data_IF_155644135153
#
_entry.id   IF_155644135153
#
_cell.length_a   1.000
_cell.length_b   1.000
_cell.length_c   1.000
_cell.angle_alpha   90.00
_cell.angle_beta   90.00
_cell.angle_gamma   90.00
#
_symmetry.space_group_name_H-M   'P 1'
#
loop_
_entity.id
_entity.type
_entity.pdbx_description
1 polymer ?
#
# COMPACT_ATOMS: atom_id res chain seq x y z
N UNK A 1 -23.19 -14.76 -5.93
CA UNK A 1 -22.27 -14.64 -6.24
C UNK A 1 -21.61 -13.92 -6.55
N UNK A 2 -20.41 -13.50 -5.65
CA UNK A 2 -19.38 -12.33 -5.61
C UNK A 2 -19.38 -12.26 -7.12
N UNK A 3 -19.02 -11.00 -7.49
CA UNK A 3 -19.01 -10.63 -8.97
C UNK A 3 -17.23 -10.48 -9.01
N UNK A 4 -16.98 -11.07 -9.83
CA UNK A 4 -14.91 -11.30 -9.71
C UNK A 4 -14.74 -10.50 -10.62
N UNK A 5 -13.73 -9.88 -10.75
CA UNK A 5 -13.13 -8.88 -11.14
C UNK A 5 -12.18 -9.75 -12.73
N UNK A 6 -11.73 -9.05 -13.68
CA UNK A 6 -10.79 -9.77 -14.44
C UNK A 6 -9.70 -9.72 -13.88
N UNK A 7 -9.45 -7.96 -13.63
CA UNK A 7 -8.36 -7.70 -13.37
C UNK A 7 -8.17 -6.73 -11.76
N UNK A 8 -7.39 -7.40 -10.65
CA UNK A 8 -7.20 -5.91 -9.46
C UNK A 8 -6.37 -5.74 -9.75
N UNK A 9 -5.94 -4.20 -9.70
CA UNK A 9 -4.99 -3.54 -9.98
C UNK A 9 -4.64 -2.38 -8.18
N UNK A 10 -3.32 -2.77 -7.97
CA UNK A 10 -3.21 -2.20 -6.30
C UNK A 10 -2.39 -0.98 -6.66
N UNK A 11 -2.92 0.03 -6.24
CA UNK A 11 -1.99 1.40 -6.68
C UNK A 11 -2.42 2.10 -7.29
N UNK A 12 -2.86 3.72 -7.16
CA UNK A 12 -3.10 4.52 -7.16
C UNK A 12 -2.20 5.69 -8.52
N UNK A 13 -0.79 5.21 -8.00
CA UNK A 13 0.52 5.91 -8.58
C UNK A 13 0.34 5.94 -10.37
N UNK A 14 1.50 6.09 -10.94
CA UNK A 14 1.05 5.91 -12.48
C UNK A 14 1.12 5.11 -13.01
N UNK A 15 1.82 3.65 -12.43
CA UNK A 15 1.77 2.66 -12.82
C UNK A 15 0.34 2.20 -12.54
N UNK A 16 -0.46 2.08 -11.54
CA UNK A 16 -1.45 1.44 -11.72
C UNK A 16 -2.80 2.15 -12.58
N UNK A 17 -2.48 3.57 -12.74
CA UNK A 17 -3.19 4.48 -13.39
C UNK A 17 -3.20 4.20 -14.59
N UNK A 18 -1.98 3.96 -15.51
CA UNK A 18 -1.39 3.30 -16.86
C UNK A 18 -2.04 1.89 -17.11
N UNK A 19 -2.01 1.05 -15.98
CA UNK A 19 -2.94 -0.21 -15.93
C UNK A 19 -4.28 0.16 -16.57
N UNK A 20 -4.47 0.78 -15.15
CA UNK A 20 -6.14 1.12 -15.64
C UNK A 20 -6.92 1.55 -16.47
N UNK A 21 -5.95 2.70 -17.29
CA UNK A 21 -6.70 2.91 -18.62
C UNK A 21 -6.03 1.88 -19.79
N UNK A 22 -5.48 1.30 -20.06
CA UNK A 22 -5.21 0.11 -20.49
C UNK A 22 -6.24 -1.04 -20.10
N UNK A 23 -6.41 -1.57 -19.14
CA UNK A 23 -7.24 -2.05 -19.07
C UNK A 23 -9.18 -1.88 -19.12
N UNK A 24 -9.01 -0.52 -19.10
CA UNK A 24 -10.87 -0.27 -19.79
C UNK A 24 -10.73 -0.08 -21.47
N UNK A 25 -9.44 0.26 -22.13
CA UNK A 25 -9.26 0.00 -23.34
C UNK A 25 -9.55 -1.32 -23.99
N UNK A 26 -9.61 -2.39 -23.61
CA UNK A 26 -9.38 -3.70 -23.85
C UNK A 26 -10.64 -3.90 -23.11
N UNK A 27 -11.71 -3.38 -22.70
CA UNK A 27 -13.09 -3.87 -22.15
C UNK A 27 -13.09 -5.24 -21.12
N UNK A 28 -12.12 -5.00 -20.21
CA UNK A 28 -11.61 -6.19 -19.46
C UNK A 28 -12.55 -5.29 -18.28
N UNK A 29 -12.85 -6.36 -16.59
CA UNK A 29 -13.52 -5.63 -16.24
C UNK A 29 -12.56 -5.36 -14.82
N UNK A 30 -12.34 -4.60 -14.24
CA UNK A 30 -11.14 -4.21 -13.42
C UNK A 30 -11.43 -3.67 -12.43
N UNK A 31 -10.80 -3.77 -11.41
CA UNK A 31 -10.84 -2.62 -10.00
C UNK A 31 -9.49 -2.12 -10.13
N UNK A 32 -9.66 -1.00 -9.32
CA UNK A 32 -8.39 -0.16 -9.46
C UNK A 32 -8.56 0.53 -7.81
N UNK A 33 -7.70 -0.25 -7.01
CA UNK A 33 -7.41 0.06 -5.41
C UNK A 33 -6.41 1.39 -4.85
N UNK A 34 -6.52 2.31 -4.35
CA UNK A 34 -5.99 3.61 -4.03
C UNK A 34 -6.29 4.58 -3.29
N UNK A 35 -6.01 5.65 -3.34
CA UNK A 35 -6.21 6.92 -3.24
C UNK A 35 -6.69 8.00 -4.19
N UNK A 36 -7.26 8.82 -4.09
CA UNK A 36 -8.08 10.08 -4.65
C UNK A 36 -6.81 10.91 -4.78
N UNK A 37 -5.47 11.01 -3.60
CA UNK A 37 -4.44 11.62 -3.91
C UNK A 37 -3.20 11.17 -4.68
N UNK A 38 -3.71 9.72 -5.53
CA UNK A 38 -2.73 9.44 -6.49
C UNK A 38 -1.57 8.99 -5.66
N UNK A 39 -0.75 9.77 -5.58
CA UNK A 39 0.67 9.21 -4.69
C UNK A 39 0.78 10.57 -4.32
N UNK A 40 1.37 10.37 -2.88
CA UNK A 40 2.08 11.02 -2.22
C UNK A 40 3.34 11.85 -2.80
N UNK A 41 4.23 10.65 -3.20
CA UNK A 41 5.27 11.26 -4.13
C UNK A 41 5.16 11.89 -5.02
N UNK A 42 4.01 11.69 -6.20
CA UNK A 42 3.78 12.74 -7.21
C UNK A 42 3.16 13.93 -6.61
N UNK A 43 2.52 14.39 -5.49
CA UNK A 43 1.96 15.60 -4.86
C UNK A 43 2.92 16.28 -4.82
N UNK A 44 4.43 15.33 -3.67
CA UNK A 44 5.10 16.53 -3.42
C UNK A 44 6.26 16.77 -4.42
N UNK A 45 6.48 16.74 -5.70
CA UNK A 45 7.24 17.03 -6.47
C UNK A 45 7.25 18.44 -6.91
N UNK A 46 8.21 19.48 -6.65
CA UNK A 46 8.56 20.65 -6.46
C UNK A 46 8.34 20.97 -8.50
N UNK A 47 9.13 19.56 -9.02
CA UNK A 47 9.57 20.52 -10.38
C UNK A 47 9.39 19.48 -11.63
N UNK A 48 8.79 18.90 -12.54
CA UNK A 48 8.95 17.46 -13.39
C UNK A 48 9.19 18.47 -15.06
N UNK A 49 10.57 17.48 -15.54
CA UNK A 49 10.86 18.30 -16.26
C UNK A 49 11.65 16.89 -17.40
N UNK A 50 11.44 15.58 -16.76
CA UNK A 50 11.93 14.18 -17.23
C UNK A 50 10.41 13.79 -17.49
N UNK A 51 8.67 13.73 -17.79
CA UNK A 51 7.90 13.22 -17.99
C UNK A 51 7.75 13.74 -19.65
N UNK A 52 7.85 13.26 -20.63
CA UNK A 52 7.34 13.37 -21.94
C UNK A 52 6.29 14.45 -21.93
N UNK A 53 6.15 15.36 -22.02
CA UNK A 53 4.81 15.94 -23.14
C UNK A 53 4.72 17.27 -21.88
N UNK A 54 5.56 17.09 -20.90
CA UNK A 54 4.74 17.65 -19.80
C UNK A 54 6.42 18.49 -19.23
N UNK A 55 6.27 19.81 -19.64
CA UNK A 55 7.73 20.20 -19.33
C UNK A 55 7.50 21.77 -18.38
N UNK A 56 8.20 21.40 -17.10
CA UNK A 56 7.97 22.54 -16.06
C UNK A 56 6.93 22.57 -15.04
N UNK A 57 6.06 21.38 -15.29
CA UNK A 57 5.01 20.59 -14.67
C UNK A 57 5.13 20.49 -12.90
N UNK A 58 4.36 20.93 -11.76
CA UNK A 58 4.86 20.23 -10.89
C UNK A 58 4.03 19.18 -10.25
N UNK A 59 3.95 18.56 -9.19
CA UNK A 59 3.46 17.42 -8.52
C UNK A 59 2.33 17.36 -9.09
N UNK A 60 1.71 18.42 -8.36
CA UNK A 60 -0.13 19.06 -8.45
C UNK A 60 -0.77 18.82 -9.53
N UNK A 61 -0.55 19.69 -10.82
CA UNK A 61 -0.36 20.11 -12.17
C UNK A 61 -0.54 18.51 -12.79
N UNK A 62 0.60 17.55 -12.22
CA UNK A 62 0.49 16.45 -12.94
C UNK A 62 -0.43 15.09 -12.71
N UNK A 63 -0.60 15.40 -11.23
CA UNK A 63 -2.01 14.81 -10.56
C UNK A 63 -3.32 14.92 -11.08
N UNK A 64 -3.16 16.59 -10.95
CA UNK A 64 -4.64 17.33 -11.77
C UNK A 64 -4.73 16.83 -13.48
N UNK A 65 -3.52 16.56 -14.16
CA UNK A 65 -4.16 15.85 -15.74
C UNK A 65 -4.01 14.39 -15.33
N UNK A 66 -3.48 13.67 -14.57
CA UNK A 66 -4.14 12.17 -14.29
C UNK A 66 -5.54 12.34 -13.76
N UNK A 67 -5.81 12.81 -12.86
CA UNK A 67 -7.47 12.44 -12.39
C UNK A 67 -8.17 13.46 -13.49
N UNK A 68 -7.82 14.08 -14.44
CA UNK A 68 -8.45 14.76 -15.54
C UNK A 68 -9.22 13.70 -17.02
N UNK A 69 -7.62 12.80 -16.58
CA UNK A 69 -7.95 11.33 -17.85
C UNK A 69 -8.69 10.18 -17.12
N UNK A 70 -8.55 9.69 -16.14
CA UNK A 70 -9.29 8.90 -15.26
C UNK A 70 -10.90 9.60 -15.62
N UNK A 71 -10.74 10.46 -15.45
CA UNK A 71 -12.90 11.13 -15.31
C UNK A 71 -13.39 11.02 -16.52
N UNK A 72 -12.05 11.52 -17.78
CA UNK A 72 -13.11 10.93 -19.23
C UNK A 72 -12.91 9.51 -19.91
N UNK A 73 -12.20 8.68 -18.89
CA UNK A 73 -12.04 7.85 -19.20
C UNK A 73 -13.51 6.48 -18.25
N UNK A 74 -14.13 7.19 -17.60
CA UNK A 74 -15.25 6.69 -16.43
C UNK A 74 -14.33 5.54 -15.78
N UNK A 75 -12.82 6.29 -15.52
CA UNK A 75 -12.34 5.37 -14.41
C UNK A 75 -12.61 5.71 -12.72
N UNK A 76 -13.34 4.50 -11.44
CA UNK A 76 -13.46 5.25 -10.90
C UNK A 76 -12.02 4.45 -9.86
N UNK A 77 -11.30 5.20 -8.73
CA UNK A 77 -10.55 4.99 -7.85
C UNK A 77 -11.19 4.16 -6.92
N UNK A 78 -11.03 2.97 -6.09
CA UNK A 78 -11.31 2.40 -4.84
C UNK A 78 -10.69 2.86 -3.86
N UNK A 79 -11.06 3.93 -3.09
CA UNK A 79 -10.38 4.34 -1.50
C UNK A 79 -10.08 3.31 -0.66
N UNK A 80 -9.78 2.13 -1.00
CA UNK A 80 -9.24 0.88 -0.23
C UNK A 80 -8.65 0.42 0.18
N UNK A 81 -7.69 -0.13 1.40
CA UNK A 81 -6.46 -0.48 1.83
C UNK A 81 -6.51 -1.69 1.36
N UNK A 82 -5.80 -2.11 0.44
CA UNK A 82 -5.58 -4.13 0.81
C UNK A 82 -4.38 -4.86 1.44
N UNK A 83 -4.97 -5.45 2.22
CA UNK A 83 -4.10 -5.76 3.49
C UNK A 83 -3.44 -7.62 3.17
N UNK A 84 -4.11 -8.33 2.27
CA UNK A 84 -3.33 -9.26 2.18
C UNK A 84 -4.33 -10.49 0.43
N UNK A 85 -3.08 -10.52 -0.28
CA UNK A 85 -3.69 -10.94 -1.53
C UNK A 85 -3.18 -12.64 -1.68
N UNK A 86 -4.47 -13.83 -1.47
CA UNK A 86 -4.59 -15.00 -1.42
C UNK A 86 -4.01 -15.56 -2.93
N UNK A 87 -3.47 -16.10 -3.38
CA UNK A 87 -3.78 -17.18 -4.51
C UNK A 87 -4.29 -18.28 -4.15
N UNK A 88 -5.55 -18.77 -5.03
CA UNK A 88 -6.30 -19.78 -4.91
C UNK A 88 -6.34 -20.81 -5.93
N UNK A 89 -5.28 -20.52 -6.99
CA UNK A 89 -5.07 -21.40 -7.79
C UNK A 89 -5.95 -20.13 -9.28
N UNK A 90 -7.05 -20.45 -9.88
CA UNK A 90 -7.50 -19.75 -10.38
C UNK A 90 -7.73 -18.49 -10.76
N UNK A 91 -7.73 -17.92 -9.37
CA UNK A 91 -7.93 -16.25 -9.17
C UNK A 91 -6.99 -16.33 -7.80
N UNK A 92 -7.22 -15.01 -7.57
CA UNK A 92 -6.83 -14.09 -5.92
C UNK A 92 -7.75 -13.25 -5.14
N UNK A 93 -7.96 -13.70 -4.14
CA UNK A 93 -8.89 -13.45 -3.15
C UNK A 93 -7.95 -12.04 -2.17
N UNK A 94 -8.44 -10.86 -2.79
CA UNK A 94 -7.95 -9.59 -1.77
C UNK A 94 -8.39 -9.06 -0.44
N UNK A 95 -8.08 -9.12 0.62
CA UNK A 95 -8.73 -8.97 1.54
C UNK A 95 -8.42 -7.03 2.28
N UNK A 96 -9.27 -6.92 2.08
CA UNK A 96 -9.75 -4.99 2.84
C UNK A 96 -10.33 -5.40 3.89
N UNK A 97 -10.02 -5.19 5.05
CA UNK A 97 -10.31 -4.99 6.19
C UNK A 97 -11.21 -6.53 6.36
N UNK A 98 -13.13 -6.40 6.49
CA UNK A 98 -13.42 -7.52 6.53
C UNK A 98 -14.22 -7.93 5.58
N UNK A 99 -13.75 -7.02 4.15
CA UNK A 99 -14.57 -7.01 3.16
C UNK A 99 -13.37 -8.24 2.36
N UNK A 100 -13.66 -8.60 1.10
CA UNK A 100 -13.13 -9.55 -0.10
C UNK A 100 -13.49 -9.18 -1.00
N UNK A 101 -12.69 -9.16 -1.80
CA UNK A 101 -12.77 -9.00 -3.65
C UNK A 101 -11.92 -10.22 -4.08
N UNK A 102 -12.80 -10.69 -5.54
CA UNK A 102 -11.94 -11.67 -6.48
C UNK A 102 -11.68 -11.21 -7.72
N UNK A 103 -10.29 -11.61 -7.99
CA UNK A 103 -9.96 -11.44 -9.36
C UNK A 103 -9.14 -12.18 -9.81
N UNK A 104 -9.31 -12.55 -11.34
CA UNK A 104 -8.61 -13.90 -12.07
C UNK A 104 -7.29 -13.14 -12.11
N UNK A 105 -7.06 -12.63 -12.71
CA UNK A 105 -5.35 -11.46 -12.27
C UNK A 105 -5.09 -10.12 -11.41
N UNK A 106 -4.00 -10.10 -10.93
CA UNK A 106 -3.50 -8.65 -10.38
C UNK A 106 -2.86 -8.40 -10.56
N UNK A 107 -2.53 -7.11 -10.71
CA UNK A 107 -1.58 -5.98 -11.48
C UNK A 107 -0.89 -5.03 -9.55
N UNK A 108 0.07 -5.69 -9.02
CA UNK A 108 0.60 -5.04 -8.28
C UNK A 108 1.74 -3.63 -8.51
N UNK A 109 0.95 -2.43 -8.04
CA UNK A 109 1.21 -1.32 -8.33
C UNK A 109 1.51 -0.12 -7.24
N UNK A 110 2.23 -0.85 -6.12
CA UNK A 110 2.21 -0.45 -4.50
C UNK A 110 3.11 0.58 -4.88
N UNK A 111 3.80 0.61 -5.54
CA UNK A 111 5.16 1.58 -5.49
C UNK A 111 6.43 0.88 -4.16
N UNK A 112 7.32 1.70 -3.89
CA UNK A 112 8.16 1.47 -2.98
C UNK A 112 7.99 2.11 -1.73
N UNK A 113 8.04 1.66 -0.48
CA UNK A 113 8.33 2.10 0.95
C UNK A 113 9.95 2.37 0.87
N UNK A 114 10.71 3.49 1.41
CA UNK A 114 12.01 3.43 1.19
C UNK A 114 12.11 3.06 3.40
N UNK A 115 11.46 3.37 4.12
CA UNK A 115 10.98 2.94 5.75
C UNK A 115 11.55 1.48 5.23
N UNK A 116 13.19 1.41 5.95
CA UNK A 116 13.51 -0.08 6.61
C UNK A 116 12.44 -0.23 7.44
N UNK A 117 12.11 -1.56 8.08
CA UNK A 117 11.87 -1.91 9.12
C UNK A 117 12.39 -2.45 9.78
N UNK A 118 11.85 -1.23 11.35
CA UNK A 118 13.06 -1.61 12.55
C UNK A 118 13.58 -2.78 13.00
N UNK A 119 14.03 -2.77 14.00
CA UNK A 119 14.55 -3.44 14.51
C UNK A 119 13.29 -4.24 15.24
N UNK A 120 13.72 -5.72 15.19
CA UNK A 120 12.23 -6.23 15.69
C UNK A 120 11.22 -6.42 15.05
N UNK A 121 10.86 -5.26 14.27
CA UNK A 121 9.25 -5.20 13.32
C UNK A 121 8.92 -6.45 12.39
N UNK A 122 10.00 -7.20 11.95
CA UNK A 122 9.59 -8.42 11.28
C UNK A 122 9.57 -9.72 12.34
N UNK A 123 10.45 -9.51 13.45
CA UNK A 123 10.77 -11.04 14.63
C UNK A 123 9.11 -10.46 15.11
N UNK A 124 8.75 -9.69 15.63
CA UNK A 124 7.40 -9.50 16.35
C UNK A 124 5.73 -9.20 15.72
N UNK A 125 6.14 -9.38 13.91
CA UNK A 125 5.04 -9.14 13.19
C UNK A 125 4.14 -10.91 13.28
N UNK A 126 2.48 -10.48 13.80
CA UNK A 126 1.61 -11.40 14.34
C UNK A 126 1.78 -11.84 15.76
N UNK A 127 2.68 -11.07 16.46
CA UNK A 127 2.96 -11.36 17.72
C UNK A 127 2.94 -10.20 18.75
N UNK A 128 2.34 -9.31 18.08
CA UNK A 128 2.38 -7.53 19.13
C UNK A 128 2.19 -6.71 18.13
N UNK A 129 3.16 -6.83 16.67
CA UNK A 129 3.28 -5.71 15.92
C UNK A 129 2.38 -6.04 14.69
N UNK A 130 1.52 -5.09 13.89
CA UNK A 130 0.50 -5.25 13.42
C UNK A 130 0.98 -4.18 12.09
N UNK A 131 0.08 -4.08 10.67
CA UNK A 131 0.35 -3.11 9.35
C UNK A 131 -1.05 -2.74 8.95
N UNK A 132 -2.05 -3.00 9.80
CA UNK A 132 -3.69 -2.77 9.76
C UNK A 132 -4.11 -2.69 11.36
N UNK A 133 -4.11 -1.11 11.93
CA UNK A 133 -4.56 -1.17 13.25
C UNK A 133 -6.15 -1.46 13.03
N UNK A 134 -7.27 -1.15 12.22
CA UNK A 134 -8.28 -1.07 12.30
C UNK A 134 -8.49 -2.72 12.14
N UNK A 135 -7.93 -3.77 11.66
CA UNK A 135 -8.30 -5.28 11.67
C UNK A 135 -7.83 -5.79 12.64
N UNK A 136 -6.73 -5.27 13.37
CA UNK A 136 -6.14 -6.33 14.72
C UNK A 136 -6.76 -5.24 15.65
N UNK A 137 -7.38 -4.13 15.79
CA UNK A 137 -7.71 -3.78 17.24
C UNK A 137 -8.58 -4.27 17.94
N UNK A 138 -9.94 -5.03 17.77
CA UNK A 138 -10.32 -5.81 18.39
C UNK A 138 -9.26 -6.85 19.22
N UNK A 139 -8.38 -7.36 19.42
CA UNK A 139 -7.31 -8.14 19.77
C UNK A 139 -6.93 -7.48 20.81
N UNK A 140 -6.91 -5.91 20.95
CA UNK A 140 -6.32 -5.37 22.02
C UNK A 140 -7.06 -4.48 22.64
N UNK A 141 -8.01 -4.87 22.68
CA UNK A 141 -9.02 -4.46 23.53
C UNK A 141 -8.91 -4.10 25.04
N UNK A 142 -9.13 -2.97 25.81
CA UNK A 142 -8.34 -2.80 26.98
C UNK A 142 -7.23 -2.94 27.54
N UNK A 143 -6.05 -3.22 26.23
CA UNK A 143 -4.62 -3.10 26.11
C UNK A 143 -3.66 -1.13 26.04
N UNK A 144 -2.63 -1.73 26.43
CA UNK A 144 -2.12 -0.74 25.68
C UNK A 144 -1.50 -0.84 24.27
N UNK A 145 -1.80 0.36 23.48
CA UNK A 145 -1.52 0.54 21.73
C UNK A 145 -0.65 1.51 21.28
N UNK A 146 0.38 1.35 20.62
CA UNK A 146 1.48 2.47 20.35
C UNK A 146 1.46 2.16 18.31
N UNK A 147 1.18 3.77 18.09
CA UNK A 147 0.67 3.44 16.53
C UNK A 147 1.43 4.12 16.16
N UNK A 148 2.66 4.01 15.17
CA UNK A 148 3.91 4.57 13.95
C UNK A 148 3.19 4.81 13.10
N UNK A 149 2.77 6.07 13.04
CA UNK A 149 2.15 6.67 11.63
C UNK A 149 2.76 7.30 10.76
N UNK A 150 3.11 7.20 9.52
CA UNK A 150 3.90 7.40 8.63
C UNK A 150 3.36 8.60 7.97
N UNK A 151 1.52 8.53 8.01
CA UNK A 151 0.97 9.16 6.41
C UNK A 151 -0.38 9.87 7.64
N UNK A 152 -1.10 10.73 7.10
CA UNK A 152 -2.65 11.07 7.75
C UNK A 152 -3.56 10.06 7.79
N UNK A 153 -3.71 9.21 7.17
CA UNK A 153 -4.35 7.49 7.16
C UNK A 153 -4.46 7.09 8.60
N UNK A 154 -3.00 7.12 8.92
CA UNK A 154 -2.82 6.36 10.32
C UNK A 154 -3.44 7.22 11.55
N UNK A 155 -3.86 8.30 11.42
CA UNK A 155 -4.55 9.20 12.21
C UNK A 155 -5.97 8.76 12.60
N UNK A 156 -6.50 8.38 11.35
CA UNK A 156 -7.69 7.57 10.82
C UNK A 156 -8.21 6.25 11.92
N UNK A 157 -7.40 5.93 11.66
CA UNK A 157 -6.86 4.29 12.48
C UNK A 157 -6.96 3.95 13.59
N UNK A 158 -5.82 5.31 13.80
CA UNK A 158 -5.33 5.83 15.69
C UNK A 158 -6.63 6.42 16.32
N UNK A 159 -7.29 7.05 15.61
CA UNK A 159 -9.33 7.29 16.52
C UNK A 159 -9.70 6.12 16.41
N UNK A 160 -10.33 5.07 15.82
CA UNK A 160 -10.64 3.80 15.60
C UNK A 160 -9.86 3.47 16.87
N UNK A 161 -8.85 2.91 16.91
CA UNK A 161 -8.28 1.94 18.30
C UNK A 161 -8.29 2.79 19.07
N UNK A 162 -8.11 3.62 19.53
CA UNK A 162 -8.88 4.86 20.77
C UNK A 162 -10.12 4.48 21.28
N UNK A 163 -11.38 4.36 20.59
CA UNK A 163 -12.17 3.82 20.69
C UNK A 163 -12.14 2.31 22.01
N UNK A 164 -11.19 1.69 21.38
CA UNK A 164 -11.44 0.06 21.84
C UNK A 164 -10.17 -0.16 22.90
N UNK A 165 -8.81 0.35 22.70
CA UNK A 165 -8.12 0.35 23.48
C UNK A 165 -8.44 1.19 25.05
N UNK A 166 -7.20 0.42 26.21
CA UNK A 166 -6.92 0.77 27.68
C UNK A 166 -6.51 2.48 27.27
N UNK A 167 -5.46 2.51 26.40
CA UNK A 167 -4.76 3.68 26.22
C UNK A 167 -3.96 3.43 24.14
N UNK A 168 -3.88 4.85 24.05
CA UNK A 168 -3.08 4.60 22.46
C UNK A 168 -1.89 5.74 22.70
N UNK A 169 -1.04 5.33 22.30
CA UNK A 169 0.02 6.46 22.26
C UNK A 169 0.39 6.85 20.69
N UNK A 170 0.60 7.40 20.28
CA UNK A 170 0.74 7.76 18.38
C UNK A 170 2.21 8.77 18.38
N UNK A 171 2.64 7.82 17.49
CA UNK A 171 4.32 8.23 17.28
C UNK A 171 4.32 9.03 15.49
N UNK A 172 4.12 10.03 15.61
CA UNK A 172 4.10 10.95 14.35
C UNK A 172 5.74 10.80 13.30
N UNK A 173 5.68 10.88 12.05
CA UNK A 173 6.74 9.96 11.20
C UNK A 173 7.01 11.32 10.23
N UNK A 174 5.67 12.06 10.51
CA UNK A 174 5.43 13.07 9.55
C UNK A 174 5.47 14.11 10.56
N UNK A 175 5.67 15.39 9.80
CA UNK A 175 5.17 16.73 10.32
C UNK A 175 3.57 17.76 9.89
N UNK A 176 3.06 18.12 10.58
CA UNK A 176 1.82 18.74 10.54
C UNK A 176 1.05 18.63 11.77
N UNK A 177 -0.08 19.12 11.94
CA UNK A 177 -1.47 19.34 12.65
C UNK A 177 -1.79 18.19 12.61
N UNK A 178 -2.15 17.41 13.19
CA UNK A 178 -2.83 16.09 13.76
C UNK A 178 -3.98 16.28 14.35
N UNK A 179 -4.82 15.27 13.78
CA UNK A 179 -6.59 15.17 13.86
C UNK A 179 -6.93 13.93 14.96
N UNK A 180 -6.36 14.12 15.86
CA UNK A 180 -6.59 12.81 16.73
C UNK A 180 -7.50 13.13 17.98
N UNK A 181 -8.38 12.31 18.46
CA UNK A 181 -8.99 11.93 20.08
C UNK A 181 -8.11 12.78 20.91
N UNK A 182 -8.70 13.43 21.88
CA UNK A 182 -7.93 13.77 23.46
C UNK A 182 -7.43 13.06 24.15
N UNK A 183 -7.63 11.48 23.93
CA UNK A 183 -7.37 10.36 24.62
C UNK A 183 -6.29 9.72 24.36
N UNK A 184 -5.73 10.27 22.93
CA UNK A 184 -4.91 9.92 22.42
C UNK A 184 -3.30 10.46 22.85
N UNK A 185 -2.15 9.90 23.50
CA UNK A 185 -0.99 10.41 23.67
C UNK A 185 0.09 10.39 22.78
N UNK A 186 0.36 11.85 22.00
CA UNK A 186 1.04 11.93 20.74
C UNK A 186 2.74 11.89 21.70
N UNK A 187 3.10 11.12 21.25
CA UNK A 187 4.46 10.81 21.37
C UNK A 187 5.38 11.13 20.43
N UNK A 188 6.53 12.56 20.24
CA UNK A 188 7.58 12.96 19.72
C UNK A 188 8.53 12.47 19.95
N UNK A 189 8.76 11.45 19.84
CA UNK A 189 10.35 11.05 19.42
C UNK A 189 10.22 9.74 18.45
N UNK A 190 11.58 9.12 18.36
CA UNK A 190 12.03 8.47 17.41
C UNK A 190 12.03 7.10 17.50
N UNK A 191 11.22 5.52 17.17
CA UNK A 191 11.44 4.74 17.46
C UNK A 191 12.58 4.22 16.69
N UNK A 192 13.24 3.56 18.25
CA UNK A 192 14.58 2.58 17.50
C UNK A 192 14.47 0.71 17.65
N UNK A 193 13.87 0.45 18.01
CA UNK A 193 13.44 -1.05 18.17
C UNK A 193 12.65 -1.48 19.06
N UNK A 194 11.49 -2.60 18.63
CA UNK A 194 10.84 -3.33 19.19
C UNK A 194 11.38 -4.73 20.08
N UNK A 195 10.70 -4.57 21.17
CA UNK A 195 11.82 -5.45 22.03
C UNK A 195 10.36 -6.34 22.78
N UNK A 196 10.61 -7.89 23.17
CA UNK A 196 9.49 -8.55 23.69
C UNK A 196 10.18 -10.17 24.03
N UNK A 197 9.61 -10.75 25.04
CA UNK A 197 9.64 -12.03 25.03
C UNK A 197 8.93 -13.02 23.56
N UNK A 198 8.35 -13.75 24.20
CA UNK A 198 7.22 -14.74 23.41
C UNK A 198 5.91 -13.55 22.45
N UNK A 199 6.23 -11.93 23.10
CA UNK A 199 5.33 -11.06 22.44
C UNK A 199 6.02 -9.69 22.59
N UNK A 200 5.39 -8.54 22.06
CA UNK A 200 5.85 -7.58 22.10
C UNK A 200 5.15 -6.93 23.55
N UNK A 201 6.68 -6.10 24.29
CA UNK A 201 6.18 -5.36 26.06
C UNK A 201 6.51 -4.14 25.85
N UNK A 202 7.38 -3.79 24.74
CA UNK A 202 7.88 -2.06 24.95
C UNK A 202 8.55 -1.71 23.50
N UNK A 203 8.00 -0.28 23.14
CA UNK A 203 8.48 0.18 21.90
C UNK A 203 10.08 0.82 22.68
N UNK A 204 11.23 0.59 22.26
CA UNK A 204 12.19 1.53 22.44
C UNK A 204 12.37 2.92 21.57
N UNK A 205 12.43 4.00 21.58
CA UNK A 205 12.57 5.31 21.53
C UNK A 205 14.04 5.76 21.62
N UNK A 206 14.32 6.77 20.87
CA UNK A 206 15.65 7.32 20.83
C UNK A 206 15.99 8.04 22.28
N UNK A 207 14.90 8.82 22.94
CA UNK A 207 14.79 9.16 24.53
C UNK A 207 14.37 8.63 25.54
N UNK A 208 13.83 7.04 25.35
CA UNK A 208 13.23 6.37 26.34
C UNK A 208 12.63 5.06 25.67
N UNK A 209 11.56 4.47 26.53
CA UNK A 209 11.03 3.37 26.07
C UNK A 209 8.99 3.76 26.63
N UNK A 210 8.30 2.97 25.60
CA UNK A 210 7.44 2.91 25.69
C UNK A 210 6.76 1.60 26.40
N UNK A 211 5.93 1.21 27.31
CA UNK A 211 5.20 -0.13 27.96
C UNK A 211 4.06 -0.07 26.77
N UNK A 212 3.85 -1.45 25.94
CA UNK A 212 2.74 -1.52 25.08
C UNK A 212 2.45 -2.88 24.96
N UNK A 213 1.18 -3.73 24.84
CA UNK A 213 0.59 -4.61 24.23
C UNK A 213 1.01 -4.66 22.77
N UNK A 214 1.04 -4.03 21.92
CA UNK A 214 0.97 -4.27 20.46
C UNK A 214 1.42 -2.73 19.81
N UNK A 215 2.09 -2.73 18.51
CA UNK A 215 2.70 -2.15 17.85
C UNK A 215 1.96 -1.94 16.41
N UNK A 216 1.07 -0.81 16.16
CA UNK A 216 0.41 -0.82 14.72
C UNK A 216 1.99 0.12 13.96
N UNK A 217 2.62 -0.20 12.85
CA UNK A 217 3.61 0.23 11.99
C UNK A 217 3.05 1.02 10.36
N UNK A 218 2.29 2.28 10.39
CA UNK A 218 1.58 2.43 9.13
C UNK A 218 2.00 3.06 8.69
N UNK A 219 2.29 2.60 7.32
CA UNK A 219 2.98 3.15 5.86
C UNK A 219 2.39 2.88 5.39
N UNK A 220 2.41 3.61 3.88
CA UNK A 220 1.69 4.10 2.80
C UNK A 220 1.66 2.50 1.98
N UNK A 221 2.97 1.77 2.14
CA UNK A 221 2.48 0.36 1.82
C UNK A 221 3.61 -0.37 2.29
N UNK A 222 2.86 -1.85 2.81
CA UNK A 222 3.78 -3.03 2.84
C UNK A 222 4.69 -3.97 1.88
N UNK A 223 5.51 -4.70 2.64
CA UNK A 223 6.56 -5.10 1.40
C UNK A 223 5.80 -6.13 0.89
N UNK A 224 6.29 -5.81 -0.65
CA UNK A 224 5.28 -7.02 -1.50
C UNK A 224 5.36 -8.51 -1.21
N UNK A 225 6.41 -8.88 -0.58
CA UNK A 225 6.05 -10.53 -0.44
C UNK A 225 4.82 -10.66 0.97
N UNK A 226 5.08 -9.58 1.84
CA UNK A 226 4.16 -9.75 2.94
C UNK A 226 2.63 -9.67 2.54
N UNK A 227 2.17 -8.60 1.23
CA UNK A 227 0.74 -8.48 0.30
C UNK A 227 0.64 -9.17 -0.09
N UNK A 228 1.76 -10.32 -0.84
CA UNK A 228 1.10 -11.27 -1.29
C UNK A 228 2.19 -12.38 -1.50
N UNK A 229 1.51 -13.67 0.12
CA UNK A 229 2.59 -15.00 0.17
C UNK A 229 3.07 -15.56 -1.05
N UNK A 230 4.94 -15.83 -1.16
CA UNK A 230 5.10 -16.73 -1.97
C UNK A 230 5.52 -16.03 -3.02
N UNK A 231 5.50 -14.47 -2.76
CA UNK A 231 6.05 -13.86 -4.27
C UNK A 231 7.25 -13.57 -3.99
N UNK A 232 8.31 -13.82 -5.24
CA UNK A 232 10.03 -13.61 -4.83
C UNK A 232 10.38 -11.98 -4.96
N UNK A 233 11.10 -11.96 -4.11
CA UNK A 233 11.88 -10.38 -4.15
C UNK A 233 13.01 -10.51 -3.76
N UNK A 234 13.54 -9.30 -4.78
CA UNK A 234 15.12 -9.19 -4.89
C UNK A 234 15.81 -8.01 -4.27
N UNK A 235 16.63 -7.76 -3.70
CA UNK A 235 16.74 -6.26 -3.35
C UNK A 235 15.87 -5.12 -2.60
N UNK A 236 15.17 -5.94 -2.38
CA UNK A 236 13.35 -5.03 -2.05
C UNK A 236 12.31 -5.03 -2.51
N UNK A 237 12.47 -5.52 -4.40
CA UNK A 237 11.85 -5.35 -5.14
C UNK A 237 10.90 -6.63 -5.49
N UNK A 238 10.04 -6.67 -6.46
CA UNK A 238 9.27 -7.91 -6.86
C UNK A 238 9.64 -8.36 -8.33
N UNK A 239 10.42 -9.70 -8.06
CA UNK A 239 10.75 -10.04 -9.28
C UNK A 239 10.15 -10.47 -10.53
N UNK A 240 10.48 -9.34 -11.63
CA UNK A 240 9.21 -9.61 -12.82
C UNK A 240 10.18 -9.87 -14.39
N UNK A 241 9.85 -10.34 -15.13
CA UNK A 241 10.80 -10.69 -16.76
C UNK A 241 10.07 -9.02 -17.33
N UNK A 242 10.41 -9.49 -18.51
CA UNK A 242 9.98 -8.07 -19.32
C UNK A 242 8.33 -7.97 -19.69
N UNK A 243 7.64 -8.70 -19.50
CA UNK A 243 6.42 -8.90 -19.92
C UNK A 243 5.39 -8.49 -18.11
N UNK A 244 6.32 -7.96 -17.37
CA UNK A 244 5.60 -7.81 -16.01
C UNK A 244 5.34 -8.85 -14.99
N UNK A 245 5.59 -10.00 -15.30
CA UNK A 245 5.23 -11.27 -14.82
C UNK A 245 6.36 -11.60 -13.34
N UNK A 246 5.29 -11.79 -12.42
CA UNK A 246 5.78 -12.74 -11.10
C UNK A 246 6.22 -14.03 -11.29
N UNK A 247 6.76 -14.60 -10.05
CA UNK A 247 6.64 -16.22 -10.38
C UNK A 247 5.50 -16.22 -9.97
N UNK A 248 4.52 -16.10 -9.34
CA UNK A 248 2.80 -16.19 -9.69
C UNK A 248 2.10 -15.97 -11.05
N UNK A 249 1.99 -17.38 -11.51
CA UNK A 249 0.87 -16.94 -12.70
C UNK A 249 -0.36 -16.36 -12.00
N UNK A 250 -0.82 -14.90 -13.60
CA UNK A 250 -1.78 -14.19 -13.29
C UNK A 250 -1.34 -13.30 -12.35
N UNK A 251 -0.41 -13.04 -11.54
CA UNK A 251 0.23 -11.80 -10.87
C UNK A 251 1.71 -11.16 -11.28
N UNK A 252 1.07 -9.95 -11.44
CA UNK A 252 2.17 -8.73 -12.71
C UNK A 252 2.46 -7.66 -11.45
N UNK A 253 3.50 -7.09 -11.70
CA UNK A 253 3.73 -6.07 -10.95
C UNK A 253 4.51 -4.91 -12.27
N UNK A 254 4.35 -3.72 -11.08
CA UNK A 254 4.55 -2.80 -12.20
C UNK A 254 4.85 -1.28 -11.43
N UNK A 255 5.89 -0.48 -11.93
CA UNK A 255 6.75 0.31 -11.56
C UNK A 255 7.13 0.87 -10.30
N UNK A 256 7.90 1.45 -9.18
CA UNK A 256 9.09 1.27 -8.45
C UNK A 256 9.07 0.04 -7.70
N UNK A 257 7.65 -0.26 -7.53
CA UNK A 257 8.08 -1.99 -6.70
C UNK A 257 8.44 -3.16 -7.20
N UNK A 258 9.09 -2.99 -8.78
CA UNK A 258 9.88 -3.74 -9.73
C UNK A 258 11.32 -3.53 -9.56
N UNK A 259 11.45 -2.15 -8.94
CA UNK A 259 12.59 -2.22 -9.09
C UNK A 259 13.35 -0.59 -9.63
N UNK A 260 14.78 -0.11 -9.67
CA UNK A 260 15.34 1.07 -9.95
C UNK A 260 15.22 1.32 -11.43
N UNK A 261 15.06 2.20 -12.40
CA UNK A 261 15.18 3.97 -11.77
C UNK A 261 13.48 4.06 -11.82
N UNK A 262 13.52 4.77 -10.58
CA UNK A 262 11.92 5.22 -9.93
C UNK A 262 11.62 6.03 -10.78
N UNK A 263 10.95 6.40 -11.42
CA UNK A 263 10.55 7.24 -12.52
C UNK A 263 9.40 6.92 -12.99
N UNK A 264 8.77 8.19 -13.21
CA UNK A 264 7.50 8.40 -13.59
C UNK A 264 6.99 7.83 -14.89
N UNK A 265 7.62 8.09 -15.90
CA UNK A 265 7.27 7.50 -17.30
C UNK A 265 7.82 5.74 -17.26
N UNK A 266 9.06 5.24 -16.64
CA UNK A 266 9.15 4.16 -16.44
C UNK A 266 8.03 3.00 -15.98
N UNK A 267 7.18 3.88 -14.71
CA UNK A 267 5.97 3.15 -14.12
C UNK A 267 4.88 3.39 -14.85
N UNK A 268 4.84 4.14 -15.43
CA UNK A 268 3.97 3.97 -16.73
C UNK A 268 3.94 3.54 -17.50
N UNK A 269 5.07 2.91 -18.44
CA UNK A 269 5.53 2.58 -19.30
C UNK A 269 5.13 0.80 -18.81
N UNK A 270 5.70 0.19 -17.66
CA UNK A 270 5.47 -0.35 -17.03
C UNK A 270 4.10 -1.47 -16.94
N UNK A 271 2.99 0.11 -16.28
CA UNK A 271 1.98 -0.07 -16.04
C UNK A 271 1.22 -0.80 -17.41
N UNK A 272 1.28 -0.30 -18.35
CA UNK A 272 1.14 -0.68 -19.69
C UNK A 272 1.21 -2.07 -20.06
N UNK A 273 2.37 -2.34 -20.11
CA UNK A 273 3.13 -3.97 -20.22
C UNK A 273 2.17 -4.85 -19.60
N UNK A 274 1.91 -4.52 -18.40
CA UNK A 274 1.66 -5.42 -17.19
C UNK A 274 -0.04 -5.52 -17.28
N UNK A 275 -0.96 -4.40 -18.09
CA UNK A 275 -2.24 -4.66 -18.40
C UNK A 275 -2.40 -5.70 -19.30
N UNK A 276 -1.73 -5.36 -20.47
CA UNK A 276 -1.70 -6.13 -21.57
C UNK A 276 -1.48 -7.71 -21.58
N UNK A 277 -0.32 -7.76 -20.47
CA UNK A 277 -0.14 -8.83 -20.28
C UNK A 277 -1.20 -9.60 -19.07
N UNK A 278 -1.91 -8.93 -18.71
CA UNK A 278 -3.09 -9.49 -17.72
C UNK A 278 -4.07 -9.83 -18.93
N UNK A 279 -4.24 -8.94 -19.54
CA UNK A 279 -5.30 -9.12 -20.74
C UNK A 279 -5.01 -10.44 -21.79
N UNK A 280 -3.30 -10.41 -22.00
CA UNK A 280 -3.01 -11.63 -22.73
C UNK A 280 -3.59 -13.02 -22.07
N UNK A 281 -3.29 -13.00 -20.64
CA UNK A 281 -3.72 -14.22 -19.83
C UNK A 281 -4.76 -14.32 -19.56
N UNK A 282 -5.56 -13.62 -19.56
CA UNK A 282 -7.04 -13.67 -19.35
C UNK A 282 -7.68 -14.37 -20.66
N UNK A 283 -7.47 -14.04 -22.05
CA UNK A 283 -7.94 -14.38 -23.09
C UNK A 283 -7.41 -15.81 -23.29
N UNK A 284 -6.16 -16.62 -22.60
CA UNK A 284 -5.60 -17.49 -22.87
C UNK A 284 -6.59 -18.48 -21.94
N UNK A 285 -7.13 -18.31 -20.99
CA UNK A 285 -7.99 -18.81 -19.90
C UNK A 285 -9.81 -19.30 -20.44
N UNK A 286 -9.65 -18.00 -21.74
CA UNK A 286 -11.21 -18.77 -21.94
C UNK A 286 -10.97 -20.09 -23.80
#
# INVERSE_FOLDING_TARGET
>A
MSERYDIAIIGSGPAGLSAALNAKIRNKKFILFGNNDLSTKLVKAPKVNNYLGFVGKDGMDLKNQFMGHLKEMDIEITEERINSIYAMGEYFALMVNEKMYEATSIIIATGIEYTKPMKGEEEFLGKGVGYCATCDAPLYREKTVTIIGYNKEAEEEANFVSELAAKVYYIPRYKGEFDLNSEIEVINDIPVEIQGDSKVTKLVTKNGEIETDGIFVLRDSISPGQLVPGLKITDDHIEVDRLMKTNIEGCFAAGDCTGRPYQYMKAAGEGNVAALSAVAYLDSKK
#
